data_IF_684963582552
#
_entry.id   IF_684963582552
#
_cell.length_a   1.000
_cell.length_b   1.000
_cell.length_c   1.000
_cell.angle_alpha   90.00
_cell.angle_beta   90.00
_cell.angle_gamma   90.00
#
_symmetry.space_group_name_H-M   'P 1'
#
loop_
_entity.id
_entity.type
_entity.pdbx_description
1 polymer ?
#
# COMPACT_ATOMS: atom_id res chain seq x y z
N UNK A 1 -71.20 -58.06 40.92
CA UNK A 1 -70.75 -56.40 41.55
C UNK A 1 -71.02 -56.31 42.67
N UNK A 2 -69.48 -56.48 43.51
CA UNK A 2 -68.04 -55.90 43.19
C UNK A 2 -67.95 -54.75 44.33
N UNK A 3 -67.11 -55.18 45.15
CA UNK A 3 -66.62 -54.34 46.43
C UNK A 3 -65.89 -52.94 45.88
N UNK A 4 -65.04 -52.85 46.84
CA UNK A 4 -65.41 -52.30 48.62
C UNK A 4 -64.69 -50.59 49.04
N UNK A 5 -64.72 -50.60 50.42
CA UNK A 5 -63.28 -49.91 51.45
C UNK A 5 -62.94 -48.64 50.88
N UNK A 6 -62.29 -47.17 52.02
CA UNK A 6 -61.80 -47.67 53.36
C UNK A 6 -62.03 -46.59 54.09
N UNK A 7 -61.81 -46.46 55.47
CA UNK A 7 -61.35 -46.51 56.49
C UNK A 7 -61.01 -44.49 56.72
N UNK A 8 -61.24 -43.86 57.76
CA UNK A 8 -60.43 -43.08 58.39
C UNK A 8 -60.37 -43.28 59.81
N UNK A 9 -58.83 -43.22 60.24
CA UNK A 9 -58.22 -43.46 62.14
C UNK A 9 -57.54 -42.72 62.21
N UNK A 10 -57.23 -41.79 63.39
CA UNK A 10 -56.66 -40.73 63.78
C UNK A 10 -55.41 -40.78 64.54
N UNK A 11 -55.03 -40.06 65.18
CA UNK A 11 -54.07 -39.64 66.39
C UNK A 11 -53.04 -39.32 66.10
N UNK A 12 -53.14 -37.65 66.92
CA UNK A 12 -51.70 -37.27 67.91
C UNK A 12 -50.46 -37.37 67.75
N UNK A 13 -49.36 -36.68 67.56
CA UNK A 13 -48.49 -36.18 68.70
C UNK A 13 -48.30 -35.59 68.70
N UNK A 14 -48.25 -34.85 70.17
CA UNK A 14 -46.63 -34.04 71.15
C UNK A 14 -45.91 -34.92 71.03
N UNK A 15 -44.28 -34.91 71.17
CA UNK A 15 -43.63 -35.33 71.55
C UNK A 15 -42.55 -34.22 71.82
N UNK A 16 -41.76 -34.23 72.90
CA UNK A 16 -40.70 -33.56 73.85
C UNK A 16 -39.04 -33.94 72.91
N UNK A 17 -38.85 -32.51 73.08
CA UNK A 17 -37.22 -32.41 73.07
C UNK A 17 -36.32 -34.12 73.58
N UNK A 18 -34.97 -34.31 72.98
CA UNK A 18 -33.65 -34.26 72.95
C UNK A 18 -32.76 -34.15 71.84
N UNK A 19 -31.56 -33.47 72.29
CA UNK A 19 -30.48 -33.27 72.72
C UNK A 19 -28.61 -34.19 72.47
N UNK A 20 -28.25 -32.91 72.07
CA UNK A 20 -26.80 -33.36 71.44
C UNK A 20 -26.12 -33.97 70.88
N UNK A 21 -26.29 -33.59 69.40
CA UNK A 21 -24.55 -34.07 68.55
C UNK A 21 -25.23 -33.37 67.23
N UNK A 22 -26.27 -32.81 66.69
CA UNK A 22 -25.81 -31.98 65.55
C UNK A 22 -25.68 -30.78 65.42
N UNK A 23 -25.55 -29.98 66.59
CA UNK A 23 -25.18 -28.62 66.38
C UNK A 23 -23.58 -28.03 65.88
N UNK A 24 -22.49 -28.69 65.98
CA UNK A 24 -21.41 -28.45 65.52
C UNK A 24 -20.62 -28.55 64.38
N UNK A 25 -21.30 -29.55 64.00
CA UNK A 25 -21.31 -30.68 62.58
C UNK A 25 -22.09 -29.20 61.90
N UNK A 26 -23.26 -28.39 61.61
CA UNK A 26 -23.80 -27.51 60.61
C UNK A 26 -22.96 -26.30 61.00
N UNK A 27 -22.35 -26.20 61.69
CA UNK A 27 -21.17 -25.07 62.03
C UNK A 27 -19.99 -25.07 61.09
N UNK A 28 -19.26 -26.59 61.10
CA UNK A 28 -18.57 -26.94 60.19
C UNK A 28 -18.91 -27.10 58.98
N UNK A 29 -19.62 -27.57 58.07
CA UNK A 29 -20.21 -27.23 57.20
C UNK A 29 -20.49 -26.09 56.82
N UNK A 30 -21.24 -25.17 57.39
CA UNK A 30 -21.16 -23.47 57.16
C UNK A 30 -19.70 -22.81 57.03
N UNK A 31 -18.52 -23.16 57.59
CA UNK A 31 -17.49 -22.97 57.36
C UNK A 31 -16.65 -23.08 56.03
N UNK A 32 -16.73 -24.67 56.02
CA UNK A 32 -16.66 -25.05 55.01
C UNK A 32 -17.04 -24.70 53.62
N UNK A 33 -18.44 -24.55 53.32
CA UNK A 33 -19.13 -23.84 52.08
C UNK A 33 -18.38 -22.26 51.95
N UNK A 34 -18.51 -21.57 53.53
CA UNK A 34 -17.90 -20.72 53.09
C UNK A 34 -16.32 -20.14 52.66
N UNK A 35 -15.19 -21.08 53.09
CA UNK A 35 -13.72 -21.54 52.63
C UNK A 35 -13.88 -21.94 51.24
N UNK A 36 -14.88 -22.85 50.53
CA UNK A 36 -15.04 -22.90 49.32
C UNK A 36 -15.44 -21.68 48.59
N UNK A 37 -16.41 -21.05 48.64
CA UNK A 37 -17.09 -19.50 48.45
C UNK A 37 -15.92 -18.97 48.04
N UNK A 38 -14.75 -18.77 49.14
CA UNK A 38 -13.60 -17.83 49.38
C UNK A 38 -12.75 -18.35 48.34
N UNK A 39 -12.28 -19.58 48.62
CA UNK A 39 -11.59 -20.15 47.10
C UNK A 39 -12.24 -19.95 45.92
N UNK A 40 -12.90 -20.04 45.82
CA UNK A 40 -14.15 -19.93 44.60
C UNK A 40 -13.62 -18.17 44.05
N UNK A 41 -14.04 -17.51 44.91
CA UNK A 41 -13.87 -16.29 44.44
C UNK A 41 -12.34 -15.80 43.98
N UNK A 42 -11.34 -16.25 44.98
CA UNK A 42 -9.99 -15.75 44.47
C UNK A 42 -9.47 -16.44 43.20
N UNK A 43 -10.24 -17.59 42.97
CA UNK A 43 -9.92 -18.25 42.02
C UNK A 43 -9.88 -17.70 40.58
N UNK A 44 -11.56 -16.88 40.77
CA UNK A 44 -12.30 -16.19 39.84
C UNK A 44 -11.11 -14.67 39.58
N UNK A 45 -11.10 -14.17 40.70
CA UNK A 45 -10.23 -12.82 40.90
C UNK A 45 -8.51 -12.95 40.22
N UNK A 46 -7.82 -13.83 40.42
CA UNK A 46 -6.61 -14.39 39.60
C UNK A 46 -6.59 -14.43 38.48
N UNK A 47 -7.48 -15.16 37.78
CA UNK A 47 -8.15 -14.91 35.91
C UNK A 47 -8.39 -13.79 35.97
N UNK A 48 -8.57 -12.60 36.48
CA UNK A 48 -9.24 -11.69 35.68
C UNK A 48 -8.06 -10.87 36.11
N UNK A 49 -7.08 -11.03 37.01
CA UNK A 49 -5.87 -10.36 36.75
C UNK A 49 -4.63 -10.51 35.45
N UNK A 50 -4.39 -11.92 35.72
CA UNK A 50 -3.53 -12.53 34.30
C UNK A 50 -4.50 -12.21 33.12
N UNK A 51 -4.37 -10.98 32.21
CA UNK A 51 -5.00 -11.62 31.00
C UNK A 51 -4.55 -12.64 30.08
N UNK A 52 -5.29 -13.25 29.53
CA UNK A 52 -5.22 -14.46 28.84
C UNK A 52 -4.09 -14.46 27.97
N UNK A 53 -2.90 -14.91 27.97
CA UNK A 53 -1.78 -15.30 27.12
C UNK A 53 -1.83 -15.02 25.92
N UNK A 54 -3.38 -16.02 25.63
CA UNK A 54 -4.26 -14.80 23.83
C UNK A 54 -4.10 -13.70 23.49
N UNK A 55 -4.41 -12.91 24.67
CA UNK A 55 -4.71 -11.54 24.30
C UNK A 55 -3.37 -10.82 23.69
N UNK A 56 -1.85 -11.46 24.47
CA UNK A 56 -0.41 -10.70 23.72
C UNK A 56 -0.64 -11.49 22.13
N UNK A 57 -0.85 -12.61 22.32
CA UNK A 57 -0.50 -13.29 21.19
C UNK A 57 -1.53 -12.85 20.04
N UNK A 58 -2.72 -12.41 20.05
CA UNK A 58 -3.54 -12.05 19.40
C UNK A 58 -3.06 -10.56 19.09
N UNK A 59 -2.72 -9.63 20.12
CA UNK A 59 -1.88 -8.24 19.11
C UNK A 59 -0.67 -8.68 18.22
N UNK A 60 0.06 -9.53 19.27
CA UNK A 60 1.65 -9.62 17.83
C UNK A 60 0.94 -9.77 16.73
N UNK A 61 0.20 -11.07 16.81
CA UNK A 61 -0.37 -11.25 15.25
C UNK A 61 -1.12 -9.92 14.42
N UNK A 62 -1.64 -9.22 15.12
CA UNK A 62 -2.40 -8.05 14.69
C UNK A 62 -1.31 -7.19 13.98
N UNK A 63 -0.31 -6.20 15.00
CA UNK A 63 0.60 -6.28 14.83
C UNK A 63 1.57 -6.59 13.35
N UNK A 64 1.91 -7.84 13.21
CA UNK A 64 2.54 -8.44 12.60
C UNK A 64 1.93 -8.27 11.06
N UNK A 65 0.51 -8.55 10.99
CA UNK A 65 -0.25 -8.66 10.29
C UNK A 65 -0.17 -6.98 9.29
N UNK A 66 -0.57 -6.34 10.62
CA UNK A 66 -0.20 -4.51 10.22
C UNK A 66 1.04 -4.13 9.25
N UNK A 67 2.22 -4.39 9.91
CA UNK A 67 3.52 -4.31 9.36
C UNK A 67 3.55 -5.36 7.62
N UNK A 68 3.23 -5.94 7.68
CA UNK A 68 3.03 -7.34 6.89
C UNK A 68 2.01 -6.52 5.91
N UNK A 69 1.33 -6.14 5.94
CA UNK A 69 0.29 -4.97 4.51
C UNK A 69 0.92 -3.93 4.56
N UNK A 70 1.52 -2.70 5.40
CA UNK A 70 2.64 -2.20 5.40
C UNK A 70 3.18 -1.92 4.18
N UNK A 71 4.25 -3.40 4.61
CA UNK A 71 4.92 -3.72 3.18
C UNK A 71 4.41 -3.65 1.79
N UNK A 72 3.44 -5.25 1.98
CA UNK A 72 2.92 -5.63 0.99
C UNK A 72 2.26 -4.24 0.02
N UNK A 73 1.47 -3.06 0.26
CA UNK A 73 1.37 -1.63 0.30
C UNK A 73 2.70 -0.84 -0.63
N UNK A 74 3.60 -1.24 0.12
CA UNK A 74 4.69 -0.45 -0.24
C UNK A 74 5.47 -1.33 -1.25
N UNK A 75 5.67 -2.46 -1.81
CA UNK A 75 6.03 -3.44 -2.34
C UNK A 75 6.65 -2.26 -3.71
N UNK A 76 7.88 -2.22 -3.85
CA UNK A 76 8.85 -1.91 -5.27
C UNK A 76 9.50 -2.94 -5.88
N UNK A 77 9.36 -3.42 -6.86
CA UNK A 77 10.69 -3.77 -7.38
C UNK A 77 12.51 -3.21 -7.30
N UNK A 78 13.42 -3.86 -7.57
CA UNK A 78 14.37 -3.03 -7.78
C UNK A 78 14.53 -2.29 -9.16
N UNK A 79 14.48 -1.26 -8.96
CA UNK A 79 14.91 -0.14 -9.83
C UNK A 79 16.20 -0.59 -10.93
N UNK A 80 15.89 -0.79 -12.11
CA UNK A 80 16.51 -1.16 -12.96
C UNK A 80 17.86 0.16 -13.63
N UNK A 81 17.75 1.48 -12.92
CA UNK A 81 18.72 2.52 -12.74
C UNK A 81 19.10 2.28 -11.80
N UNK A 82 18.38 1.69 -10.53
CA UNK A 82 19.34 1.44 -9.17
C UNK A 82 18.47 2.50 -8.21
N UNK A 83 19.02 3.99 -8.08
CA UNK A 83 18.19 5.19 -7.67
C UNK A 83 17.26 5.48 -8.25
N UNK A 84 16.47 7.22 -8.44
CA UNK A 84 15.83 7.84 -9.10
C UNK A 84 17.37 8.63 -10.02
N UNK A 85 17.23 8.81 -10.69
CA UNK A 85 18.14 9.25 -11.97
C UNK A 85 17.76 10.43 -12.27
N UNK A 86 19.04 11.79 -12.22
CA UNK A 86 18.92 12.89 -12.88
C UNK A 86 19.74 13.04 -14.00
N UNK A 87 19.08 13.80 -15.23
CA UNK A 87 19.20 13.95 -16.48
C UNK A 87 19.28 15.23 -16.83
N UNK A 88 20.07 15.66 -17.41
CA UNK A 88 19.65 16.90 -18.23
C UNK A 88 19.55 16.71 -19.72
N UNK A 89 19.02 17.00 -20.44
CA UNK A 89 18.14 16.90 -21.97
C UNK A 89 19.14 18.28 -22.30
N UNK A 90 19.63 18.44 -23.47
CA UNK A 90 19.54 19.26 -24.40
C UNK A 90 18.89 18.63 -25.74
N UNK A 91 18.94 20.16 -26.38
CA UNK A 91 17.94 20.21 -28.02
C UNK A 91 18.36 18.74 -28.56
N UNK A 92 17.18 18.08 -29.08
CA UNK A 92 17.24 16.75 -30.02
C UNK A 92 18.13 15.50 -29.17
N UNK A 93 18.10 15.65 -27.94
CA UNK A 93 18.87 14.87 -27.21
C UNK A 93 17.74 14.03 -26.93
N UNK A 94 18.30 12.68 -26.75
CA UNK A 94 17.08 11.32 -26.50
C UNK A 94 18.07 10.28 -25.21
N UNK A 95 17.16 9.81 -24.39
CA UNK A 95 17.20 9.46 -23.37
C UNK A 95 16.46 7.56 -23.45
N UNK A 96 17.12 6.79 -22.45
CA UNK A 96 16.79 5.59 -22.77
C UNK A 96 17.05 5.42 -20.87
N UNK A 97 15.85 4.84 -20.87
CA UNK A 97 15.55 4.60 -19.24
C UNK A 97 16.18 3.67 -18.43
N UNK A 98 16.12 2.97 -19.36
CA UNK A 98 16.74 1.28 -18.64
C UNK A 98 18.01 1.75 -18.27
N UNK A 99 18.68 2.26 -19.09
CA UNK A 99 20.15 2.32 -19.17
C UNK A 99 21.10 3.65 -18.79
N UNK A 100 20.03 4.66 -19.01
CA UNK A 100 20.10 5.86 -18.41
C UNK A 100 21.22 6.75 -19.73
N UNK A 101 21.18 6.11 -20.51
CA UNK A 101 22.18 6.90 -21.26
C UNK A 101 21.14 7.54 -22.69
N UNK A 102 21.60 8.33 -22.75
CA UNK A 102 22.11 9.95 -23.68
C UNK A 102 22.53 9.86 -25.03
N UNK A 103 21.83 9.82 -25.82
CA UNK A 103 21.73 10.10 -27.35
C UNK A 103 21.84 11.50 -27.99
N UNK A 104 22.50 12.47 -28.73
CA UNK A 104 22.59 13.19 -29.32
C UNK A 104 21.96 13.31 -30.99
N UNK A 105 20.60 13.66 -31.06
CA UNK A 105 19.54 13.57 -31.98
C UNK A 105 19.95 11.73 -32.72
N UNK A 106 19.24 11.10 -31.86
CA UNK A 106 19.69 9.71 -33.01
C UNK A 106 18.49 9.79 -33.95
N UNK A 107 18.68 8.67 -34.82
CA UNK A 107 17.61 8.61 -35.66
C UNK A 107 16.32 8.03 -35.21
N UNK A 108 15.33 8.29 -36.08
CA UNK A 108 14.08 8.31 -35.47
C UNK A 108 13.70 6.12 -35.96
N UNK A 109 15.09 5.43 -36.28
CA UNK A 109 14.99 4.50 -36.46
C UNK A 109 15.59 3.39 -35.61
N UNK A 110 16.47 4.22 -34.76
CA UNK A 110 16.97 3.57 -33.77
C UNK A 110 16.38 2.99 -32.32
N UNK A 111 16.09 2.11 -32.16
CA UNK A 111 15.20 1.67 -31.08
C UNK A 111 15.93 2.10 -29.67
N UNK A 112 17.16 2.47 -29.34
CA UNK A 112 17.66 2.66 -28.49
C UNK A 112 17.58 3.81 -27.92
N UNK A 113 16.34 4.45 -27.84
CA UNK A 113 15.96 5.69 -27.04
C UNK A 113 14.01 5.59 -27.03
N UNK A 114 13.85 6.07 -25.21
CA UNK A 114 12.40 6.50 -25.18
C UNK A 114 12.28 7.96 -25.35
N UNK A 115 12.73 8.51 -24.86
CA UNK A 115 12.08 9.86 -25.18
C UNK A 115 13.60 10.95 -25.07
N UNK A 116 12.49 11.94 -26.35
CA UNK A 116 13.36 12.91 -26.96
C UNK A 116 13.11 14.38 -26.65
N UNK A 117 13.94 15.08 -26.30
CA UNK A 117 13.79 16.39 -26.44
C UNK A 117 13.67 17.22 -27.52
N UNK A 118 12.80 17.45 -28.27
CA UNK A 118 12.79 18.10 -29.36
C UNK A 118 12.48 19.74 -29.29
N UNK A 119 13.38 20.34 -30.43
CA UNK A 119 14.11 21.81 -30.30
C UNK A 119 13.13 22.14 -32.01
N UNK A 120 12.18 23.14 -31.83
CA UNK A 120 11.42 23.54 -33.16
C UNK A 120 11.69 25.26 -33.43
N UNK A 121 11.66 25.31 -35.01
CA UNK A 121 11.23 26.60 -34.98
C UNK A 121 10.32 26.73 -34.34
N UNK A 122 10.26 28.61 -34.35
CA UNK A 122 9.34 29.77 -33.55
C UNK A 122 8.84 29.50 -31.98
N UNK A 123 9.91 28.94 -31.00
CA UNK A 123 10.55 28.84 -29.78
C UNK A 123 9.27 27.77 -29.32
N UNK A 124 9.01 26.68 -30.31
CA UNK A 124 8.62 25.10 -30.20
C UNK A 124 9.15 24.54 -29.30
N UNK A 125 8.85 23.85 -28.45
CA UNK A 125 9.42 21.97 -27.89
C UNK A 125 8.46 21.20 -27.73
N UNK A 126 9.09 20.24 -27.56
CA UNK A 126 8.23 18.56 -27.40
C UNK A 126 9.21 17.82 -26.83
N UNK A 127 8.32 16.98 -25.95
CA UNK A 127 9.04 15.25 -25.56
C UNK A 127 8.28 14.85 -27.01
N UNK A 128 9.39 14.18 -27.07
CA UNK A 128 8.42 12.79 -28.13
C UNK A 128 8.80 11.42 -27.49
N UNK A 129 7.98 10.59 -27.65
CA UNK A 129 8.15 9.27 -27.56
C UNK A 129 8.79 8.45 -28.88
N UNK A 130 9.10 7.21 -28.25
CA UNK A 130 9.76 6.25 -29.52
C UNK A 130 8.37 5.70 -29.91
N UNK A 131 8.27 5.40 -30.76
CA UNK A 131 7.01 4.44 -31.84
C UNK A 131 6.45 3.35 -30.85
N UNK A 132 5.39 2.91 -29.81
CA UNK A 132 5.48 2.10 -29.28
C UNK A 132 5.58 2.34 -27.80
N UNK A 133 5.91 3.16 -27.45
CA UNK A 133 6.50 3.78 -26.08
C UNK A 133 4.89 4.53 -25.85
N UNK A 134 4.48 4.13 -25.02
CA UNK A 134 2.92 4.92 -24.14
C UNK A 134 3.20 5.49 -23.00
N UNK A 135 2.24 6.55 -23.03
CA UNK A 135 2.13 7.00 -21.33
C UNK A 135 1.16 7.58 -20.91
N UNK A 136 1.04 7.86 -19.45
CA UNK A 136 -0.21 8.35 -18.61
C UNK A 136 0.28 10.17 -18.52
N UNK A 137 -0.46 11.34 -18.40
CA UNK A 137 -0.75 12.02 -18.04
C UNK A 137 -0.56 12.25 -16.59
N UNK A 138 0.50 12.56 -15.37
CA UNK A 138 0.00 12.36 -13.41
C UNK A 138 -0.79 13.80 -13.63
N UNK A 139 0.27 14.58 -13.79
CA UNK A 139 0.27 16.33 -13.30
C UNK A 139 1.16 16.27 -12.43
N UNK A 140 1.41 17.44 -11.65
CA UNK A 140 2.33 17.91 -10.72
C UNK A 140 2.04 16.99 -9.34
N UNK A 141 3.19 16.65 -9.03
CA UNK A 141 3.04 15.93 -7.73
C UNK A 141 4.57 15.60 -7.14
N UNK A 142 4.62 15.05 -5.93
CA UNK A 142 6.34 14.71 -5.35
C UNK A 142 6.24 13.35 -5.82
N UNK A 143 7.85 13.27 -6.27
CA UNK A 143 8.11 12.14 -7.35
C UNK A 143 8.64 10.50 -6.07
N UNK A 144 8.40 11.38 -5.00
CA UNK A 144 8.50 10.20 -3.99
C UNK A 144 6.67 9.47 -4.00
N UNK A 145 5.95 10.48 -3.79
CA UNK A 145 4.44 9.93 -3.42
C UNK A 145 4.05 8.75 -4.21
N UNK A 146 4.92 8.84 -5.74
CA UNK A 146 4.07 8.10 -6.14
C UNK A 146 4.80 6.49 -6.55
N UNK A 147 3.94 5.76 -5.95
CA UNK A 147 4.51 4.59 -5.76
C UNK A 147 4.51 3.42 -7.14
N UNK A 148 5.33 2.29 -6.92
CA UNK A 148 5.43 1.39 -8.22
C UNK A 148 4.61 0.66 -8.58
N UNK A 149 2.82 0.61 -7.62
CA UNK A 149 2.06 -0.16 -8.20
C UNK A 149 0.61 1.16 -9.06
N UNK A 150 1.09 2.29 -8.64
CA UNK A 150 0.32 3.31 -9.12
C UNK A 150 0.89 3.61 -10.91
N UNK A 151 2.02 3.51 -10.88
CA UNK A 151 3.02 3.31 -11.95
C UNK A 151 2.43 2.42 -12.88
N UNK A 152 2.40 0.75 -12.71
CA UNK A 152 2.07 -0.43 -13.30
C UNK A 152 0.76 -0.20 -13.56
N UNK A 153 -0.32 -0.31 -12.73
CA UNK A 153 -1.37 0.14 -13.35
C UNK A 153 -1.92 1.18 -13.49
N UNK A 154 -1.82 2.06 -14.55
CA UNK A 154 -1.49 3.30 -14.76
C UNK A 154 -2.48 3.00 -15.99
N UNK A 155 -3.74 3.88 -16.80
CA UNK A 155 -4.32 3.62 -18.15
C UNK A 155 -3.52 4.43 -19.29
N UNK A 156 -2.48 3.34 -19.75
CA UNK A 156 -1.17 4.32 -20.30
C UNK A 156 -1.95 4.04 -22.02
N UNK A 157 -1.76 5.49 -22.57
CA UNK A 157 -2.15 5.36 -23.83
C UNK A 157 -0.75 5.67 -24.77
N UNK A 158 -0.98 5.15 -26.43
CA UNK A 158 -0.27 6.18 -27.18
C UNK A 158 -0.87 6.65 -28.32
N UNK A 159 -0.80 8.37 -28.14
CA UNK A 159 -1.60 8.76 -29.21
C UNK A 159 -0.79 9.94 -30.03
N UNK A 160 -1.11 9.60 -31.42
CA UNK A 160 -0.22 10.82 -32.09
C UNK A 160 -0.65 12.30 -31.84
N UNK A 161 0.20 13.45 -31.45
CA UNK A 161 -0.28 14.46 -31.43
C UNK A 161 -0.71 15.39 -32.36
N UNK A 162 -1.93 15.74 -32.70
CA UNK A 162 -2.31 16.04 -34.10
C UNK A 162 -1.67 17.44 -34.86
N UNK A 163 -1.23 17.96 -34.37
CA UNK A 163 -0.37 18.72 -35.18
C UNK A 163 1.01 18.40 -36.11
N UNK A 164 1.51 17.47 -34.89
CA UNK A 164 2.88 16.70 -36.04
C UNK A 164 3.07 15.52 -36.20
N UNK A 165 1.88 14.49 -35.70
CA UNK A 165 1.63 13.28 -36.66
C UNK A 165 3.01 12.86 -35.92
N UNK A 166 3.74 12.92 -34.75
CA UNK A 166 4.41 12.14 -34.10
C UNK A 166 3.63 11.92 -32.64
N UNK A 167 4.44 11.22 -31.89
CA UNK A 167 3.86 10.53 -30.68
C UNK A 167 4.45 11.72 -29.42
N UNK A 168 3.92 12.65 -29.53
CA UNK A 168 4.60 14.14 -28.82
C UNK A 168 3.91 13.97 -27.26
N UNK A 169 4.44 14.03 -26.24
CA UNK A 169 3.62 14.33 -25.12
C UNK A 169 3.25 15.37 -25.07
N UNK A 170 3.81 16.54 -25.49
CA UNK A 170 3.59 18.06 -25.78
C UNK A 170 4.23 18.34 -26.95
N UNK A 171 3.69 19.05 -27.46
CA UNK A 171 4.15 19.98 -28.65
C UNK A 171 3.73 21.71 -28.43
N UNK A 172 4.15 22.14 -28.08
CA UNK A 172 3.79 23.97 -27.29
C UNK A 172 5.32 24.92 -27.43
N UNK A 173 4.68 26.31 -27.27
CA UNK A 173 5.83 27.42 -26.97
C UNK A 173 6.15 27.12 -25.59
N UNK A 174 7.65 27.48 -26.22
CA UNK A 174 8.53 27.50 -24.24
C UNK A 174 7.54 28.16 -23.49
N UNK A 175 6.76 29.25 -23.46
CA UNK A 175 6.30 29.60 -22.39
C UNK A 175 4.82 29.00 -21.68
N UNK A 176 4.56 28.03 -22.57
CA UNK A 176 3.03 27.07 -22.41
C UNK A 176 3.35 25.81 -22.16
N UNK A 177 5.13 25.67 -21.54
CA UNK A 177 5.34 24.16 -21.33
C UNK A 177 5.12 23.17 -19.95
N UNK A 178 5.18 22.23 -19.77
CA UNK A 178 4.54 21.76 -18.04
C UNK A 178 5.43 22.25 -17.61
N UNK A 179 4.81 22.65 -16.37
CA UNK A 179 5.53 23.11 -15.02
C UNK A 179 6.53 21.98 -14.71
N UNK A 180 7.72 22.93 -13.81
CA UNK A 180 8.72 21.54 -12.47
C UNK A 180 7.33 21.28 -11.80
N UNK A 181 7.98 20.03 -11.35
CA UNK A 181 7.36 18.77 -10.67
C UNK A 181 6.09 18.02 -11.64
N UNK A 182 6.16 18.92 -12.96
CA UNK A 182 5.01 17.55 -13.66
C UNK A 182 5.54 16.29 -13.96
N UNK A 183 4.26 15.26 -13.64
CA UNK A 183 5.00 14.05 -14.12
C UNK A 183 4.16 13.23 -15.21
N UNK A 184 5.03 12.68 -15.70
CA UNK A 184 4.11 11.66 -16.47
C UNK A 184 4.61 10.09 -16.35
N UNK A 185 3.89 9.30 -16.83
CA UNK A 185 3.86 7.48 -16.36
C UNK A 185 4.50 6.93 -18.00
N UNK A 186 5.30 6.21 -18.10
CA UNK A 186 5.62 5.53 -19.22
C UNK A 186 5.41 3.99 -19.13
N UNK A 187 4.76 3.31 -20.46
CA UNK A 187 5.59 2.09 -20.47
C UNK A 187 5.88 1.65 -21.67
N UNK A 188 7.66 1.27 -21.63
CA UNK A 188 8.57 1.48 -22.78
C UNK A 188 8.27 0.04 -23.63
N UNK A 189 9.36 0.00 -24.53
CA UNK A 189 9.10 -1.03 -25.67
C UNK A 189 9.38 -2.53 -24.95
N UNK A 190 10.32 -2.60 -23.76
CA UNK A 190 10.78 -3.45 -23.30
C UNK A 190 9.93 -4.02 -22.04
N UNK A 191 8.36 -3.20 -22.12
CA UNK A 191 7.50 -3.72 -20.96
C UNK A 191 7.83 -3.00 -19.33
N UNK A 192 9.40 -2.79 -19.17
CA UNK A 192 8.82 -1.77 -18.34
C UNK A 192 8.00 -0.45 -17.41
N UNK A 193 8.18 -0.09 -16.83
CA UNK A 193 7.19 1.14 -16.11
C UNK A 193 8.18 1.93 -15.48
N UNK A 194 8.28 3.12 -16.18
CA UNK A 194 8.68 4.69 -15.79
C UNK A 194 8.16 5.30 -15.40
N UNK A 195 8.86 5.98 -14.09
CA UNK A 195 8.17 7.50 -13.34
C UNK A 195 9.25 8.19 -13.81
N UNK A 196 8.55 9.53 -14.61
CA UNK A 196 9.80 10.88 -15.44
C UNK A 196 8.91 11.94 -14.29
N UNK A 197 9.99 12.56 -14.18
CA UNK A 197 9.25 14.07 -13.79
C UNK A 197 10.32 15.61 -14.70
N UNK A 198 9.71 16.25 -14.73
CA UNK A 198 10.57 17.30 -15.15
C UNK A 198 10.78 18.35 -13.90
N UNK A 199 12.05 18.31 -13.88
CA UNK A 199 12.83 18.92 -12.53
C UNK A 199 12.78 20.56 -12.73
N UNK A 200 13.24 21.26 -14.30
CA UNK A 200 13.17 22.18 -14.91
C UNK A 200 13.40 22.47 -16.02
N UNK A 201 13.71 24.02 -16.26
CA UNK A 201 14.01 24.55 -17.80
C UNK A 201 14.98 25.60 -17.22
N UNK A 202 16.09 25.09 -17.98
CA UNK A 202 17.50 26.17 -17.94
C UNK A 202 17.52 26.88 -19.52
N UNK A 203 18.04 28.08 -19.66
CA UNK A 203 18.08 28.68 -20.44
C UNK A 203 19.56 28.44 -21.06
N UNK A 204 20.00 28.17 -21.85
CA UNK A 204 21.19 28.16 -22.56
C UNK A 204 22.23 29.01 -22.84
N UNK A 205 21.29 30.36 -23.32
CA UNK A 205 21.92 31.76 -23.59
C UNK A 205 21.08 32.47 -22.92
N UNK A 206 21.06 33.56 -23.31
CA UNK A 206 20.20 34.78 -23.49
C UNK A 206 19.30 35.12 -24.67
N UNK A 207 19.30 33.93 -25.53
CA UNK A 207 18.66 33.84 -27.06
C UNK A 207 17.42 33.73 -26.85
N UNK A 208 16.09 33.81 -26.53
CA UNK A 208 14.91 33.38 -26.46
C UNK A 208 14.83 32.12 -27.52
N UNK A 209 15.64 32.24 -28.80
CA UNK A 209 15.35 31.29 -29.76
C UNK A 209 15.86 29.73 -29.69
N UNK A 210 17.30 30.22 -28.72
CA UNK A 210 17.46 28.32 -28.30
C UNK A 210 17.01 27.91 -27.20
N UNK A 211 16.85 26.39 -27.85
CA UNK A 211 16.52 25.68 -26.88
C UNK A 211 16.54 25.82 -25.53
N UNK A 212 16.05 25.57 -24.52
CA UNK A 212 16.20 25.00 -23.06
C UNK A 212 16.72 24.10 -22.94
N UNK A 213 17.39 23.67 -22.03
CA UNK A 213 17.88 22.39 -21.46
C UNK A 213 16.88 21.96 -20.61
N UNK A 214 16.40 20.64 -20.52
CA UNK A 214 15.12 20.32 -19.67
C UNK A 214 15.95 19.70 -18.95
N UNK A 215 16.31 19.94 -17.21
CA UNK A 215 16.54 18.65 -16.04
C UNK A 215 15.06 17.98 -15.67
N UNK A 216 15.85 16.89 -15.69
CA UNK A 216 14.55 15.76 -15.81
C UNK A 216 15.03 14.68 -14.43
N UNK A 217 14.05 14.05 -14.00
CA UNK A 217 14.19 12.82 -12.31
C UNK A 217 13.53 12.19 -14.02
N UNK A 218 13.95 10.76 -13.41
CA UNK A 218 13.39 9.76 -13.80
C UNK A 218 13.83 8.29 -12.53
N UNK A 219 12.69 7.25 -13.28
CA UNK A 219 13.12 5.86 -12.38
C UNK A 219 11.94 4.72 -13.00
N UNK A 220 13.21 3.72 -13.52
CA UNK A 220 12.64 2.92 -14.55
C UNK A 220 12.53 1.58 -13.37
N UNK A 221 11.21 0.58 -14.10
CA UNK A 221 11.05 -0.46 -13.21
C UNK A 221 10.64 -1.71 -14.24
N UNK A 222 11.01 -2.81 -13.41
CA UNK A 222 10.48 -4.28 -14.36
C UNK A 222 9.07 -4.50 -13.99
N UNK A 223 8.24 -4.82 -15.22
CA UNK A 223 6.99 -5.04 -14.13
C UNK A 223 6.67 -6.63 -14.01
N UNK A 224 6.58 -6.94 -12.59
CA UNK A 224 6.49 -8.04 -12.14
C UNK A 224 5.31 -8.03 -11.03
N UNK A 225 4.89 -9.25 -10.79
CA UNK A 225 3.65 -9.81 -9.80
C UNK A 225 3.38 -9.08 -8.47
N UNK A 226 3.04 -8.54 -7.98
CA UNK A 226 2.70 -8.37 -6.33
C UNK A 226 2.62 -9.27 -5.72
N UNK A 227 3.59 -9.34 -4.39
CA UNK A 227 3.60 -10.40 -3.69
C UNK A 227 2.43 -10.81 -3.33
N UNK A 228 2.37 -12.35 -2.57
CA UNK A 228 1.22 -12.64 -1.92
C UNK A 228 0.49 -11.57 -0.79
N UNK A 229 -0.87 -11.31 -0.78
CA UNK A 229 -1.22 -10.32 0.40
C UNK A 229 -1.15 -11.31 1.43
N UNK A 230 -0.52 -10.45 2.66
CA UNK A 230 -1.02 -10.93 3.75
C UNK A 230 -2.71 -10.73 4.28
N UNK A 231 -2.80 -12.65 4.88
CA UNK A 231 -3.96 -12.54 5.38
C UNK A 231 -4.05 -12.96 6.77
N UNK A 232 -4.39 -12.53 7.86
CA UNK A 232 -5.12 -13.06 9.15
C UNK A 232 -5.17 -14.51 8.98
N UNK A 233 -3.98 -15.36 9.82
CA UNK A 233 -3.95 -16.48 10.02
C UNK A 233 -5.86 -16.85 10.61
N UNK A 234 -6.12 -17.95 10.27
CA UNK A 234 -7.24 -18.00 10.98
C UNK A 234 -7.21 -19.02 11.46
#
# INVERSE_FOLDING_TARGET
MEQPKIRRKGMSQETQNRGGCASWFKWIIGVIIALLAAGGGIVALLNYIDPPTNYEATRIAQNDLENNLEDWINFSPQSLSGDPQEATLQGLDAIDFETGHISAAPSQTDRDWDLQFGCWPENMESLRVFEGVSWFEYGTANFESIKYRDIRDANFAAQKHAQTGYFDLYYLHKGNVPADGFIYLFKTLDDHVVKFQIVGYELVDSNPLVCRNISIRYEAFPVVADPPRPVSGG
#
